data_IF_790912648723
#
_entry.id   IF_790912648723
#
_cell.length_a   1.000
_cell.length_b   1.000
_cell.length_c   1.000
_cell.angle_alpha   90.00
_cell.angle_beta   90.00
_cell.angle_gamma   90.00
#
_symmetry.space_group_name_H-M   'P 1'
#
loop_
_entity.id
_entity.type
_entity.pdbx_description
1 polymer ?
#
# COMPACT_ATOMS: atom_id res chain seq x y z
N UNK A 1 41.89 23.50 61.20
CA UNK A 1 40.56 23.54 60.05
C UNK A 1 40.35 22.40 58.98
N UNK A 2 39.53 21.28 58.94
CA UNK A 2 38.14 21.88 58.10
C UNK A 2 38.82 22.12 56.54
N UNK A 3 38.85 21.00 55.62
CA UNK A 3 38.54 20.69 54.47
C UNK A 3 38.29 19.21 53.73
N UNK A 4 37.06 18.52 54.21
CA UNK A 4 36.57 17.60 53.90
C UNK A 4 37.52 16.41 52.59
N UNK A 5 37.61 15.36 52.61
CA UNK A 5 37.49 14.38 51.96
C UNK A 5 36.63 14.66 50.54
N UNK A 6 37.05 14.32 49.39
CA UNK A 6 36.59 13.55 48.27
C UNK A 6 37.55 13.72 46.96
N UNK A 7 37.64 12.68 46.40
CA UNK A 7 37.13 11.36 46.24
C UNK A 7 38.48 10.41 45.31
N UNK A 8 39.20 10.18 45.97
CA UNK A 8 40.24 9.13 45.10
C UNK A 8 39.64 7.60 46.01
N UNK A 9 39.95 6.46 45.50
CA UNK A 9 39.97 5.08 46.04
C UNK A 9 38.52 4.42 45.43
N UNK A 10 38.55 3.59 44.17
CA UNK A 10 37.93 2.41 44.33
C UNK A 10 36.71 2.28 43.84
N UNK A 11 36.12 1.30 43.22
CA UNK A 11 34.71 0.01 43.34
C UNK A 11 34.60 0.78 41.65
N UNK A 12 34.84 -0.24 40.44
CA UNK A 12 34.82 -1.15 40.29
C UNK A 12 33.35 -1.77 40.68
N UNK A 13 32.67 -2.52 39.53
CA UNK A 13 31.34 -3.12 39.82
C UNK A 13 29.90 -1.67 39.36
N UNK A 14 30.12 -1.47 38.51
CA UNK A 14 28.71 -0.87 38.00
C UNK A 14 28.28 -1.32 36.35
N UNK A 15 28.00 -2.87 36.49
CA UNK A 15 26.87 -3.40 36.17
C UNK A 15 25.59 -3.46 36.92
N UNK A 16 24.51 -3.19 36.23
CA UNK A 16 23.15 -3.13 36.77
C UNK A 16 22.62 -1.12 36.92
N UNK A 17 22.52 -0.70 36.12
CA UNK A 17 20.96 0.16 36.38
C UNK A 17 21.13 0.79 34.41
N UNK A 18 20.03 0.81 34.02
CA UNK A 18 18.20 0.45 33.98
C UNK A 18 17.78 -0.23 33.14
N UNK A 19 16.93 -1.34 33.51
CA UNK A 19 15.98 -2.03 32.43
C UNK A 19 14.97 -0.95 32.45
N UNK A 20 14.14 -1.10 31.53
CA UNK A 20 12.58 -0.64 31.40
C UNK A 20 12.88 1.16 31.22
N UNK A 21 12.88 1.87 29.99
CA UNK A 21 12.06 3.21 29.73
C UNK A 21 11.18 2.52 28.34
N UNK A 22 9.92 2.28 28.42
CA UNK A 22 8.84 2.39 27.66
C UNK A 22 7.60 2.94 27.97
N UNK A 23 7.00 3.37 26.71
CA UNK A 23 6.79 3.45 25.20
C UNK A 23 6.76 4.45 24.50
N UNK A 24 6.67 5.16 23.22
CA UNK A 24 5.94 3.41 22.11
C UNK A 24 6.87 4.62 20.85
N UNK A 25 7.43 3.38 20.04
CA UNK A 25 8.11 3.41 18.83
C UNK A 25 6.61 2.26 18.19
N UNK A 26 6.14 2.81 17.80
CA UNK A 26 4.52 2.29 17.26
C UNK A 26 3.89 2.74 15.86
N UNK A 27 5.34 3.44 15.46
CA UNK A 27 4.58 3.51 13.47
C UNK A 27 5.98 2.30 13.26
N UNK A 28 4.86 0.96 13.05
CA UNK A 28 5.78 0.02 12.25
C UNK A 28 5.00 0.71 10.67
N UNK A 29 5.76 0.81 9.70
CA UNK A 29 5.23 0.82 8.55
C UNK A 29 4.88 -0.32 7.65
N UNK A 30 3.16 0.17 8.02
CA UNK A 30 2.37 -1.05 7.44
C UNK A 30 2.24 -1.33 6.06
N UNK A 31 3.17 -2.23 5.62
CA UNK A 31 3.28 -2.95 4.93
C UNK A 31 2.82 -4.17 4.80
N UNK A 32 1.28 -3.84 5.50
CA UNK A 32 0.20 -5.13 4.96
C UNK A 32 -0.65 -5.23 3.86
N UNK A 33 -0.53 -4.23 2.81
CA UNK A 33 -1.06 -5.01 1.60
C UNK A 33 -0.79 -6.82 1.51
N UNK A 34 -1.72 -7.50 2.12
CA UNK A 34 -1.75 -8.71 1.68
C UNK A 34 -2.96 -9.25 1.17
N UNK A 35 -2.69 -8.21 -0.18
CA UNK A 35 -3.18 -8.47 -1.50
C UNK A 35 -3.10 -9.59 -2.19
N UNK A 36 -3.87 -9.86 -3.07
CA UNK A 36 -3.45 -11.08 -4.16
C UNK A 36 -2.36 -10.47 -5.12
N UNK A 37 -1.13 -11.54 -4.78
CA UNK A 37 -0.25 -11.14 -5.75
C UNK A 37 -0.58 -11.03 -7.59
N UNK A 38 -0.58 -9.84 -7.77
CA UNK A 38 -0.98 -9.82 -9.46
C UNK A 38 0.54 -9.68 -10.08
N UNK A 39 0.91 -10.23 -11.06
CA UNK A 39 1.80 -10.04 -12.36
C UNK A 39 1.56 -9.01 -12.60
N UNK A 40 0.80 -8.07 -13.31
CA UNK A 40 0.32 -7.03 -13.63
C UNK A 40 -0.75 -6.61 -14.17
N UNK A 41 -1.15 -5.13 -14.39
CA UNK A 41 -2.55 -4.78 -14.97
C UNK A 41 -3.08 -5.00 -15.95
N UNK A 42 -2.67 -5.92 -16.72
CA UNK A 42 -3.54 -6.69 -18.10
C UNK A 42 -3.88 -8.30 -17.47
N UNK A 43 -3.52 -8.62 -16.38
CA UNK A 43 -4.02 -10.16 -15.56
C UNK A 43 -5.09 -9.37 -14.67
N UNK A 44 -5.17 -8.65 -13.99
CA UNK A 44 -6.21 -7.82 -13.27
C UNK A 44 -7.08 -7.81 -14.43
N UNK A 45 -6.95 -6.74 -15.16
CA UNK A 45 -8.18 -6.93 -16.18
C UNK A 45 -8.62 -7.99 -16.78
N UNK A 46 -7.96 -8.82 -17.21
CA UNK A 46 -8.48 -10.36 -17.65
C UNK A 46 -8.59 -11.01 -16.82
N UNK A 47 -8.74 -10.80 -15.38
CA UNK A 47 -9.44 -11.83 -14.39
C UNK A 47 -10.21 -10.99 -13.45
N UNK A 48 -10.83 -9.71 -13.94
CA UNK A 48 -11.77 -9.28 -13.07
C UNK A 48 -12.79 -8.22 -13.61
N UNK A 49 -11.90 -7.17 -14.51
CA UNK A 49 -12.83 -6.01 -15.54
C UNK A 49 -13.30 -6.56 -16.91
N UNK A 50 -12.59 -7.61 -17.18
CA UNK A 50 -13.28 -8.60 -18.69
C UNK A 50 -14.36 -8.61 -18.88
N UNK A 51 -15.26 -9.73 -17.39
CA UNK A 51 -16.05 -10.37 -17.25
C UNK A 51 -17.30 -9.21 -17.30
N UNK A 52 -17.02 -8.16 -17.26
CA UNK A 52 -18.14 -7.15 -17.07
C UNK A 52 -18.07 -6.29 -18.31
N UNK A 53 -16.68 -5.65 -18.25
CA UNK A 53 -16.69 -4.94 -19.63
C UNK A 53 -16.61 -4.90 -20.82
N UNK A 54 -16.25 -6.53 -21.14
CA UNK A 54 -16.22 -7.06 -22.50
C UNK A 54 -17.74 -7.51 -22.68
N UNK A 55 -18.11 -8.51 -21.39
CA UNK A 55 -19.59 -9.01 -21.61
C UNK A 55 -20.59 -8.00 -21.97
N UNK A 56 -20.83 -6.65 -21.74
CA UNK A 56 -21.55 -5.44 -22.25
C UNK A 56 -21.94 -5.06 -20.98
N UNK A 57 -21.77 -5.88 -19.72
CA UNK A 57 -22.60 -5.42 -18.83
C UNK A 57 -22.16 -4.21 -18.22
N UNK A 58 -21.03 -4.06 -18.20
CA UNK A 58 -20.44 -2.31 -18.00
C UNK A 58 -20.24 -1.75 -19.40
N UNK A 59 -19.85 -0.46 -20.06
CA UNK A 59 -19.42 0.27 -20.75
C UNK A 59 -18.21 0.08 -21.07
N UNK A 60 -17.67 -0.45 -22.32
CA UNK A 60 -16.20 -0.43 -23.04
C UNK A 60 -15.44 0.76 -22.18
N UNK A 61 -14.14 0.17 -22.14
CA UNK A 61 -12.93 1.24 -20.73
C UNK A 61 -11.66 0.77 -21.58
N UNK A 62 -11.41 0.30 -22.42
CA UNK A 62 -10.02 -0.30 -23.28
C UNK A 62 -9.68 1.28 -24.56
N UNK A 63 -8.74 1.51 -24.88
CA UNK A 63 -8.75 2.18 -26.35
C UNK A 63 -9.69 3.66 -26.01
N UNK A 64 -9.64 3.97 -24.68
CA UNK A 64 -10.60 5.52 -23.92
C UNK A 64 -9.82 6.85 -23.98
N UNK A 65 -8.26 6.49 -24.05
CA UNK A 65 -7.63 7.42 -22.94
C UNK A 65 -8.19 8.05 -21.60
N UNK A 66 -8.44 7.06 -21.03
CA UNK A 66 -8.93 7.17 -19.68
C UNK A 66 -8.16 8.17 -18.66
N UNK A 67 -8.63 9.17 -17.79
CA UNK A 67 -7.12 9.42 -17.14
C UNK A 67 -7.18 8.56 -15.54
N UNK A 68 -5.93 7.87 -15.47
CA UNK A 68 -5.59 7.18 -14.39
C UNK A 68 -6.00 7.43 -13.55
N UNK A 69 -5.83 8.53 -12.67
CA UNK A 69 -6.65 9.20 -11.46
C UNK A 69 -8.20 8.91 -11.81
N UNK A 70 -9.40 8.95 -12.79
CA UNK A 70 -10.25 8.67 -12.77
C UNK A 70 -10.97 7.29 -12.90
N UNK A 71 -9.66 6.55 -13.20
CA UNK A 71 -9.59 4.89 -13.51
C UNK A 71 -9.48 4.35 -11.41
N UNK A 72 -8.48 5.16 -11.56
CA UNK A 72 -8.57 4.58 -10.13
C UNK A 72 -9.66 5.05 -8.98
N UNK A 73 -10.34 6.01 -9.20
CA UNK A 73 -11.23 6.72 -8.27
C UNK A 73 -12.37 5.90 -8.07
N UNK A 74 -12.95 5.48 -9.66
CA UNK A 74 -13.96 4.59 -9.61
C UNK A 74 -13.89 3.30 -9.47
N UNK A 75 -12.52 2.70 -9.68
CA UNK A 75 -12.36 1.33 -8.93
C UNK A 75 -12.32 1.40 -7.22
N UNK A 76 -12.22 2.21 -6.81
CA UNK A 76 -12.38 2.66 -5.27
C UNK A 76 -13.52 2.73 -4.61
N UNK A 77 -14.12 3.09 -5.25
CA UNK A 77 -15.60 3.77 -4.63
C UNK A 77 -16.56 3.39 -4.97
N UNK A 78 -16.76 2.44 -6.31
CA UNK A 78 -17.50 1.97 -7.18
C UNK A 78 -18.20 3.02 -8.25
N UNK A 79 -19.07 3.08 -9.28
CA UNK A 79 -20.34 4.08 -9.82
C UNK A 79 -21.26 2.93 -10.10
N UNK A 80 -22.22 3.46 -9.59
CA UNK A 80 -24.13 3.01 -9.75
C UNK A 80 -23.84 1.35 -9.52
N UNK A 81 -24.01 0.31 -10.64
CA UNK A 81 -24.17 -0.78 -10.53
C UNK A 81 -22.98 -1.35 -10.43
N UNK A 82 -21.66 -0.95 -11.04
CA UNK A 82 -20.17 -0.97 -10.50
C UNK A 82 -19.41 -1.13 -8.95
N UNK A 83 -19.35 -2.32 -8.83
CA UNK A 83 -18.80 -2.60 -7.36
C UNK A 83 -17.38 -2.07 -7.04
N UNK A 84 -17.27 -1.56 -5.58
CA UNK A 84 -16.04 -1.07 -5.37
C UNK A 84 -14.96 -2.07 -4.99
N UNK A 85 -13.33 -2.17 -5.49
CA UNK A 85 -12.82 -2.91 -5.01
C UNK A 85 -11.95 -2.52 -3.90
N UNK A 86 -12.09 -3.23 -2.69
CA UNK A 86 -10.91 -3.20 -1.75
C UNK A 86 -9.55 -3.35 -1.85
N UNK A 87 -8.67 -2.85 -0.97
CA UNK A 87 -7.06 -2.72 -0.97
C UNK A 87 -6.86 -4.55 -0.59
N UNK A 88 -7.60 -5.02 0.13
CA UNK A 88 -7.42 -6.43 0.25
C UNK A 88 -7.20 -7.35 -1.28
N UNK A 89 -8.22 -6.99 -2.29
CA UNK A 89 -8.67 -7.36 -3.58
C UNK A 89 -7.83 -6.86 -4.91
N UNK A 90 -7.31 -5.63 -4.65
CA UNK A 90 -6.85 -4.84 -5.72
C UNK A 90 -6.27 -3.48 -4.90
N UNK A 91 -4.80 -4.11 -4.35
CA UNK A 91 -4.19 -2.96 -3.80
C UNK A 91 -3.47 -1.52 -4.16
N UNK A 92 -2.71 -0.65 -3.86
CA UNK A 92 -2.49 0.41 -4.14
C UNK A 92 -1.71 0.32 -5.57
N UNK A 93 -0.78 -0.50 -5.55
CA UNK A 93 0.22 -0.98 -6.93
C UNK A 93 -0.15 -1.13 -7.88
N UNK A 94 -1.23 -2.46 -7.46
CA UNK A 94 -1.55 -3.31 -8.29
C UNK A 94 -2.86 -2.49 -9.52
N UNK A 95 -3.43 -1.27 -8.53
CA UNK A 95 -4.11 -0.67 -8.99
C UNK A 95 -3.65 0.28 -9.87
N UNK A 96 -2.41 0.76 -9.15
CA UNK A 96 -1.42 1.45 -9.96
C UNK A 96 -1.25 1.20 -11.75
N UNK A 97 -0.30 -0.16 -11.37
CA UNK A 97 -0.54 -1.12 -13.14
C UNK A 97 -1.83 -1.46 -13.77
N UNK A 98 -2.91 -1.44 -13.28
CA UNK A 98 -4.75 -1.52 -13.59
C UNK A 98 -4.63 -0.11 -14.48
N UNK A 99 -4.77 1.08 -13.38
CA UNK A 99 -4.64 2.17 -14.84
C UNK A 99 -4.25 2.69 -15.36
N UNK A 100 -3.12 2.20 -15.51
CA UNK A 100 -2.12 2.39 -16.59
C UNK A 100 -2.06 1.47 -17.64
N UNK A 101 -2.71 0.46 -17.52
CA UNK A 101 -2.61 -0.55 -18.58
C UNK A 101 -4.40 -0.04 -19.28
N UNK A 102 -5.51 0.01 -18.60
CA UNK A 102 -6.52 0.89 -18.77
C UNK A 102 -6.36 1.84 -20.05
N UNK A 103 -5.48 3.31 -19.30
CA UNK A 103 -5.51 4.17 -19.76
C UNK A 103 -4.80 4.50 -21.15
N UNK A 104 -4.03 3.06 -21.42
CA UNK A 104 -3.07 3.29 -22.69
C UNK A 104 -4.22 2.53 -23.82
N UNK A 105 -4.47 3.47 -25.03
CA UNK A 105 -4.75 2.75 -26.39
C UNK A 105 -4.09 1.96 -27.02
N UNK A 106 -4.25 0.46 -27.25
CA UNK A 106 -3.77 -0.51 -27.96
C UNK A 106 -3.31 0.37 -29.30
N UNK A 107 -2.28 0.36 -29.77
CA UNK A 107 -1.78 1.02 -31.35
C UNK A 107 -2.15 -0.52 -32.47
N UNK A 108 -3.01 -0.15 -32.94
CA UNK A 108 -3.09 -1.32 -34.55
C UNK A 108 -1.87 -1.75 -35.12
N UNK A 109 -2.02 -3.20 -35.02
CA UNK A 109 -0.83 -3.22 -35.96
C UNK A 109 -1.50 -3.77 -37.25
#
# INVERSE_FOLDING_TARGET
MKKTKLRSWLFSCMVSIIFATSNAWSAQEEKNSSGFAWKDGAEIYAKICAYCHEAQVGPQIRNRELPTKYIRTIVRNGNRAMPAFRISEIDDESLAKLADFISKKEVPH
#
